data_IF_756201341053
#
_entry.id   IF_756201341053
#
_cell.length_a   1.000
_cell.length_b   1.000
_cell.length_c   1.000
_cell.angle_alpha   90.00
_cell.angle_beta   90.00
_cell.angle_gamma   90.00
#
_symmetry.space_group_name_H-M   'P 1'
#
loop_
_entity.id
_entity.type
_entity.pdbx_description
1 polymer ?
#
# COMPACT_ATOMS: atom_id res chain seq x y z
N UNK A 1 -48.37 65.20 -12.69
CA UNK A 1 -46.99 66.03 -13.32
C UNK A 1 -46.48 64.57 -13.07
N UNK A 2 -45.64 63.87 -13.98
CA UNK A 2 -45.09 62.74 -14.09
C UNK A 2 -43.63 62.99 -13.35
N UNK A 3 -42.67 62.39 -13.22
CA UNK A 3 -40.89 61.59 -13.59
C UNK A 3 -41.22 60.49 -13.18
N UNK A 4 -40.56 59.29 -13.70
CA UNK A 4 -40.44 58.30 -13.85
C UNK A 4 -38.78 58.36 -13.59
N UNK A 5 -38.21 57.76 -12.51
CA UNK A 5 -36.62 57.07 -12.50
C UNK A 5 -36.01 56.59 -11.51
N UNK A 6 -35.28 55.72 -11.07
CA UNK A 6 -34.74 54.49 -12.13
C UNK A 6 -34.23 53.63 -11.11
N UNK A 7 -34.35 52.23 -11.53
CA UNK A 7 -32.99 51.00 -10.64
C UNK A 7 -32.41 50.95 -9.56
N UNK A 8 -32.44 50.21 -9.35
CA UNK A 8 -31.79 48.86 -9.08
C UNK A 8 -32.30 47.90 -7.99
N UNK A 9 -32.65 46.44 -8.51
CA UNK A 9 -32.64 45.12 -7.90
C UNK A 9 -31.06 44.88 -8.03
N UNK A 10 -30.50 44.45 -6.33
CA UNK A 10 -29.23 43.75 -6.65
C UNK A 10 -28.91 44.09 -5.31
N UNK A 11 -28.89 43.38 -3.98
CA UNK A 11 -27.72 42.85 -3.28
C UNK A 11 -28.09 41.29 -3.01
N UNK A 12 -27.44 40.79 -3.60
CA UNK A 12 -27.04 39.75 -3.30
C UNK A 12 -25.44 39.57 -2.24
N UNK A 13 -27.63 38.98 -1.02
CA UNK A 13 -26.60 38.55 0.08
C UNK A 13 -26.04 37.48 0.01
N UNK A 14 -24.49 37.65 -0.44
CA UNK A 14 -23.72 36.59 -0.53
C UNK A 14 -22.97 36.44 0.67
N UNK A 15 -23.84 35.64 1.40
CA UNK A 15 -23.77 34.69 3.05
C UNK A 15 -22.13 34.16 2.13
N UNK A 16 -21.03 34.33 2.47
CA UNK A 16 -20.42 33.64 2.63
C UNK A 16 -19.92 32.48 3.11
N UNK A 17 -20.43 31.23 2.62
CA UNK A 17 -20.71 30.16 3.69
C UNK A 17 -19.40 30.04 3.76
N UNK A 18 -19.34 30.47 5.07
CA UNK A 18 -17.72 29.69 5.95
C UNK A 18 -17.97 28.26 5.41
N UNK A 19 -17.26 27.75 4.21
CA UNK A 19 -16.80 26.31 4.33
C UNK A 19 -15.52 25.83 5.49
N UNK A 20 -16.90 25.82 6.51
CA UNK A 20 -16.54 24.53 7.71
C UNK A 20 -15.35 24.03 6.87
N UNK A 21 -13.96 23.79 7.28
CA UNK A 21 -13.08 23.64 6.79
C UNK A 21 -12.62 22.17 7.46
N UNK A 22 -13.24 20.85 6.90
CA UNK A 22 -13.54 19.81 7.57
C UNK A 22 -12.67 19.06 7.62
N UNK A 23 -11.74 19.58 8.96
CA UNK A 23 -10.51 19.06 9.56
C UNK A 23 -10.91 17.61 10.48
N UNK A 24 -11.29 16.99 9.83
CA UNK A 24 -11.75 15.62 10.75
C UNK A 24 -10.94 13.94 9.70
N UNK A 25 -10.59 14.56 8.42
CA UNK A 25 -9.92 12.97 8.27
C UNK A 25 -8.83 12.98 8.59
N UNK A 26 -8.51 11.60 8.80
CA UNK A 26 -6.70 11.01 9.38
C UNK A 26 -6.25 10.44 8.36
N UNK A 27 -5.03 10.05 8.49
CA UNK A 27 -3.83 9.83 7.55
C UNK A 27 -3.40 8.62 8.22
N UNK A 28 -2.94 7.96 7.43
CA UNK A 28 -2.61 6.76 7.85
C UNK A 28 -0.77 6.89 8.49
N UNK A 29 -0.86 6.08 9.23
CA UNK A 29 0.84 6.60 10.33
C UNK A 29 2.08 5.54 9.69
N UNK A 30 2.88 5.56 9.68
CA UNK A 30 4.17 4.90 9.78
C UNK A 30 3.35 3.44 10.64
N UNK A 31 2.83 3.46 11.90
CA UNK A 31 2.65 2.46 12.50
C UNK A 31 1.97 1.41 11.63
N UNK A 32 0.77 2.08 11.79
CA UNK A 32 -0.19 1.68 10.59
C UNK A 32 -0.14 1.29 9.25
N UNK A 33 1.11 1.50 8.67
CA UNK A 33 1.57 1.04 7.32
C UNK A 33 2.41 -0.64 7.17
N UNK A 34 3.50 0.05 8.65
CA UNK A 34 4.11 -1.72 9.18
C UNK A 34 3.24 -2.51 9.46
N UNK A 35 2.15 -2.30 10.45
CA UNK A 35 0.94 -3.42 10.64
C UNK A 35 0.25 -3.67 9.16
N UNK A 36 0.15 -3.12 8.56
CA UNK A 36 -0.41 -3.59 7.56
C UNK A 36 0.36 -4.77 6.58
N UNK A 37 1.65 -4.03 6.67
CA UNK A 37 3.10 -4.98 6.01
C UNK A 37 3.02 -6.29 6.31
N UNK A 38 3.21 -6.42 7.82
CA UNK A 38 3.57 -7.57 8.40
C UNK A 38 2.08 -8.53 8.18
N UNK A 39 0.89 -7.66 8.64
CA UNK A 39 -0.24 -8.65 8.40
C UNK A 39 -0.41 -9.83 6.77
N UNK A 40 0.77 -8.79 5.88
CA UNK A 40 0.82 -9.63 4.45
C UNK A 40 -0.53 -8.78 3.89
N UNK A 41 -1.30 -7.68 4.38
CA UNK A 41 -2.39 -6.99 3.66
C UNK A 41 -2.10 -6.51 1.80
N UNK A 42 -0.53 -6.07 1.76
CA UNK A 42 -0.58 -5.33 0.63
C UNK A 42 0.39 -6.41 0.03
N UNK A 43 0.36 -7.51 0.23
CA UNK A 43 1.13 -8.78 -0.59
C UNK A 43 0.31 -10.33 -0.85
N UNK A 44 0.65 -10.68 -2.12
CA UNK A 44 -0.30 -12.15 -2.33
C UNK A 44 0.72 -13.01 -1.33
N UNK A 45 0.53 -14.92 -1.28
CA UNK A 45 1.25 -15.55 -0.47
C UNK A 45 2.69 -15.63 -1.29
N UNK A 46 2.68 -15.25 -2.86
CA UNK A 46 3.79 -15.16 -3.59
C UNK A 46 4.53 -13.79 -3.59
N UNK A 47 4.21 -13.32 -2.53
CA UNK A 47 5.12 -11.72 -2.86
C UNK A 47 4.59 -11.04 -3.54
N UNK A 48 3.65 -11.13 -4.64
CA UNK A 48 3.51 -10.04 -5.57
C UNK A 48 2.35 -9.49 -4.81
N UNK A 49 2.51 -7.66 -5.49
CA UNK A 49 1.49 -6.54 -4.40
C UNK A 49 0.35 -6.37 -5.10
N UNK A 50 -0.60 -6.68 -4.44
CA UNK A 50 -2.22 -6.68 -4.76
C UNK A 50 -2.00 -5.01 -5.37
N UNK A 51 -3.01 -4.78 -6.29
CA UNK A 51 -3.57 -3.47 -7.27
C UNK A 51 -4.52 -3.31 -6.15
N UNK A 52 -4.76 -1.63 -6.21
CA UNK A 52 -5.81 -0.87 -5.44
C UNK A 52 -7.30 -1.73 -6.40
N UNK A 53 -7.48 -2.08 -7.33
CA UNK A 53 -8.58 -3.04 -7.36
C UNK A 53 -8.85 -4.33 -6.55
N UNK A 54 -7.92 -5.41 -6.40
CA UNK A 54 -7.85 -6.03 -5.75
C UNK A 54 -8.45 -6.42 -4.23
N UNK A 55 -7.56 -4.60 -3.86
CA UNK A 55 -7.79 -4.75 -2.28
C UNK A 55 -9.01 -3.75 -2.28
N UNK A 56 -9.61 -3.44 -3.01
CA UNK A 56 -10.92 -2.47 -3.06
C UNK A 56 -12.18 -3.80 -3.22
N UNK A 57 -12.17 -4.69 -4.17
CA UNK A 57 -12.31 -6.25 -3.74
C UNK A 57 -13.00 -6.54 -2.14
N UNK A 58 -11.15 -6.45 -1.61
CA UNK A 58 -10.97 -7.26 -0.49
C UNK A 58 -11.67 -6.80 1.12
N UNK A 59 -11.94 -5.69 0.61
CA UNK A 59 -12.37 -4.43 1.60
C UNK A 59 -14.07 -3.68 1.76
N UNK A 60 -14.06 -4.19 1.00
CA UNK A 60 -15.41 -3.81 0.11
C UNK A 60 -15.49 -1.80 0.30
N UNK A 61 -14.25 -1.07 -0.15
CA UNK A 61 -13.82 0.03 -0.42
C UNK A 61 -14.03 0.26 -1.73
N UNK A 62 -14.26 1.81 -1.90
CA UNK A 62 -13.71 1.73 -3.79
C UNK A 62 -11.86 2.44 -3.71
N UNK A 63 -11.82 1.67 -4.75
CA UNK A 63 -10.35 1.73 -5.42
C UNK A 63 -9.99 3.08 -5.45
N UNK A 64 -10.14 4.29 -5.31
CA UNK A 64 -10.19 5.83 -4.88
C UNK A 64 -9.89 6.03 -3.52
N UNK A 65 -10.71 5.40 -2.55
CA UNK A 65 -10.61 5.36 -1.21
C UNK A 65 -9.12 4.24 -0.52
N UNK A 66 -9.09 3.13 -1.45
CA UNK A 66 -8.10 2.54 -1.14
C UNK A 66 -6.83 2.90 -1.75
N UNK A 67 -6.58 3.50 -3.01
CA UNK A 67 -5.72 4.66 -3.44
C UNK A 67 -4.95 5.81 -2.63
N UNK A 68 -6.44 6.43 -1.37
CA UNK A 68 -5.89 7.28 -0.67
C UNK A 68 -5.34 6.58 0.89
N UNK A 69 -5.68 5.91 1.23
CA UNK A 69 -5.51 5.31 1.92
C UNK A 69 -4.28 4.63 2.23
N UNK A 70 -3.67 4.19 0.98
CA UNK A 70 -2.36 3.47 0.88
C UNK A 70 -1.19 4.57 0.05
N UNK A 71 -1.51 5.56 -0.40
CA UNK A 71 -0.67 6.82 -1.00
C UNK A 71 -0.32 7.41 0.60
N UNK A 72 -1.36 7.22 1.82
CA UNK A 72 -1.22 8.36 2.60
C UNK A 72 -0.94 10.21 2.71
N UNK A 73 -0.99 10.40 0.94
CA UNK A 73 -0.79 11.83 1.31
C UNK A 73 -2.66 12.47 1.12
N UNK A 74 -3.43 11.76 1.24
CA UNK A 74 -4.76 12.24 1.38
C UNK A 74 -5.86 11.46 2.46
N UNK A 75 -6.16 12.71 3.54
CA UNK A 75 -6.87 12.21 4.17
C UNK A 75 -8.37 11.48 4.13
N UNK A 76 -8.39 10.97 4.83
CA UNK A 76 -9.92 9.90 4.92
C UNK A 76 -10.77 9.78 6.09
N UNK A 77 -11.47 9.37 5.95
CA UNK A 77 -12.63 9.29 7.16
C UNK A 77 -12.23 8.05 7.40
N UNK A 78 -11.98 8.31 9.25
CA UNK A 78 -11.75 7.31 10.25
C UNK A 78 -12.21 6.41 10.30
N UNK A 79 -14.00 6.23 9.52
CA UNK A 79 -14.89 5.28 9.38
C UNK A 79 -13.99 4.27 8.72
N UNK A 80 -13.43 4.73 7.32
CA UNK A 80 -13.02 4.25 6.41
C UNK A 80 -11.75 3.22 6.45
N UNK A 81 -10.84 3.97 7.21
CA UNK A 81 -9.40 3.69 7.82
C UNK A 81 -9.52 2.18 8.69
N UNK A 82 -11.04 2.18 9.69
CA UNK A 82 -11.47 1.17 10.49
C UNK A 82 -11.72 0.04 9.38
N UNK A 83 -12.92 0.46 8.54
CA UNK A 83 -13.27 -0.70 7.28
C UNK A 83 -11.86 -1.56 6.68
N UNK A 84 -11.13 -0.80 6.28
CA UNK A 84 -9.84 -1.17 6.01
C UNK A 84 -9.66 -2.36 6.14
N UNK A 85 -8.80 -1.85 7.86
CA UNK A 85 -8.14 -2.35 8.81
C UNK A 85 -9.07 -3.84 9.23
N UNK A 86 -10.60 -3.72 9.40
CA UNK A 86 -11.11 -4.78 9.74
C UNK A 86 -11.44 -5.58 8.64
N UNK A 87 -11.10 -5.18 7.26
CA UNK A 87 -11.34 -6.15 5.99
C UNK A 87 -10.11 -7.54 6.28
N UNK A 88 -9.43 -6.75 6.74
CA UNK A 88 -7.79 -7.94 6.43
C UNK A 88 -7.75 -8.29 8.60
N UNK A 89 -9.02 -8.23 9.00
CA UNK A 89 -8.70 -8.94 10.31
C UNK A 89 -8.14 -8.14 11.90
N UNK A 90 -7.47 -6.62 11.49
CA UNK A 90 -6.83 -6.17 12.05
C UNK A 90 -7.68 -4.95 12.54
N UNK A 91 -7.27 -4.59 13.84
CA UNK A 91 -7.86 -3.65 14.52
C UNK A 91 -7.31 -2.09 14.78
N UNK A 92 -8.07 -1.00 13.99
CA UNK A 92 -7.49 0.15 14.20
C UNK A 92 -6.93 0.71 15.67
N UNK A 93 -5.92 1.01 15.97
CA UNK A 93 -5.62 2.07 17.19
C UNK A 93 -5.03 3.56 16.83
N UNK A 94 -5.39 4.50 17.71
CA UNK A 94 -4.38 5.53 17.95
C UNK A 94 -3.54 5.90 17.30
N UNK A 95 -2.52 4.85 17.31
CA UNK A 95 -1.06 5.16 16.76
C UNK A 95 -1.18 4.67 15.07
N UNK A 96 -1.67 4.11 14.72
CA UNK A 96 -2.40 3.39 13.15
C UNK A 96 -2.68 4.71 12.48
N UNK A 97 -2.88 5.79 12.84
CA UNK A 97 -3.36 7.00 12.39
C UNK A 97 -2.98 7.95 13.04
N UNK A 98 -2.89 8.98 11.80
CA UNK A 98 -2.58 10.78 12.20
C UNK A 98 -3.97 11.40 11.95
N UNK A 99 -4.10 12.21 13.37
CA UNK A 99 -5.53 13.10 13.37
C UNK A 99 -4.59 14.41 13.09
N UNK A 100 -5.34 15.06 12.13
CA UNK A 100 -4.87 16.73 12.18
C UNK A 100 -5.10 17.34 13.69
N UNK A 101 -4.50 17.07 14.31
CA UNK A 101 -4.31 17.99 15.41
C UNK A 101 -4.06 19.88 14.93
N UNK A 102 -5.06 20.80 14.80
CA UNK A 102 -4.34 22.01 14.41
C UNK A 102 -2.77 22.67 14.37
N UNK A 103 -2.56 22.23 12.45
CA UNK A 103 -1.52 22.85 12.05
C UNK A 103 -0.36 22.70 12.72
N UNK A 104 0.13 22.17 11.37
CA UNK A 104 1.81 22.57 11.28
C UNK A 104 2.03 22.19 10.00
N UNK A 105 2.51 22.90 9.46
CA UNK A 105 2.96 23.11 7.89
C UNK A 105 3.09 21.62 7.06
N UNK A 106 3.03 21.43 5.82
CA UNK A 106 3.09 21.00 4.56
C UNK A 106 4.10 20.06 4.39
N UNK A 107 5.20 19.70 5.43
CA UNK A 107 6.39 19.45 5.59
C UNK A 107 6.12 17.57 6.22
N UNK A 108 5.22 16.89 6.91
CA UNK A 108 5.07 15.84 7.31
C UNK A 108 4.52 15.03 5.74
N UNK A 109 3.57 15.75 4.70
CA UNK A 109 2.65 14.93 3.82
C UNK A 109 3.73 14.82 3.07
N UNK A 110 4.95 15.59 2.58
CA UNK A 110 5.81 15.53 1.89
C UNK A 110 7.15 14.65 1.75
N UNK A 111 7.45 14.03 3.46
CA UNK A 111 8.21 13.26 3.74
C UNK A 111 7.71 11.32 3.96
N UNK A 112 6.01 11.68 3.73
CA UNK A 112 5.71 10.25 3.20
C UNK A 112 5.77 9.50 2.36
N UNK A 113 5.19 10.69 1.69
CA UNK A 113 5.27 10.10 -0.02
C UNK A 113 6.88 9.91 -0.28
N UNK A 114 7.63 10.16 -0.38
CA UNK A 114 9.26 10.26 -0.23
C UNK A 114 9.90 8.59 -0.03
N UNK A 115 8.78 8.26 1.29
CA UNK A 115 9.40 7.29 2.26
C UNK A 115 8.32 6.10 1.09
N UNK A 116 6.86 5.78 0.88
CA UNK A 116 6.47 5.20 -0.12
C UNK A 116 7.14 5.34 -1.49
N UNK A 117 7.26 6.06 -2.16
CA UNK A 117 8.01 6.18 -3.62
C UNK A 117 9.54 5.28 -3.32
N UNK A 118 10.14 5.81 -2.60
CA UNK A 118 11.36 4.69 -1.81
C UNK A 118 11.44 3.22 -1.76
N UNK A 119 10.46 3.20 -0.88
CA UNK A 119 9.42 1.68 -0.68
C UNK A 119 9.44 0.54 -1.77
N UNK A 120 8.67 1.58 -2.58
CA UNK A 120 8.51 1.16 -3.97
C UNK A 120 9.65 0.90 -4.89
N UNK A 121 10.69 1.73 -4.89
CA UNK A 121 11.92 1.30 -5.54
C UNK A 121 12.79 0.44 -4.39
N UNK A 122 12.44 -0.19 -3.69
CA UNK A 122 13.50 -0.72 -2.39
C UNK A 122 12.72 -2.38 -2.24
N UNK A 123 11.66 -2.49 -2.85
CA UNK A 123 10.68 -3.77 -3.12
C UNK A 123 11.03 -4.09 -4.02
N UNK A 124 11.69 -3.63 -5.43
CA UNK A 124 12.07 -4.50 -6.64
C UNK A 124 13.65 -5.20 -6.24
N UNK A 125 13.87 -5.95 -4.95
CA UNK A 125 14.94 -7.24 -5.02
C UNK A 125 14.31 -8.26 -6.15
N UNK A 126 13.89 -7.51 -7.59
CA UNK A 126 13.49 -8.46 -8.72
C UNK A 126 15.10 -8.51 -8.90
N UNK A 127 16.01 -9.59 -8.44
CA UNK A 127 16.68 -9.94 -8.93
C UNK A 127 16.87 -10.00 -10.38
N UNK A 128 18.01 -9.53 -11.08
CA UNK A 128 18.05 -9.35 -12.48
C UNK A 128 17.62 -10.45 -13.03
N UNK A 129 17.15 -10.50 -14.42
CA UNK A 129 16.94 -11.84 -15.07
C UNK A 129 18.39 -12.49 -15.29
N UNK A 130 19.77 -11.33 -15.45
CA UNK A 130 21.08 -12.41 -15.30
C UNK A 130 21.41 -13.16 -13.90
N UNK A 131 21.28 -12.07 -12.69
CA UNK A 131 21.50 -13.22 -10.82
C UNK A 131 20.05 -14.46 -11.66
N UNK A 132 19.25 -14.22 -11.72
CA UNK A 132 18.13 -15.18 -11.90
C UNK A 132 18.69 -16.72 -12.61
N UNK A 133 18.96 -16.45 -13.93
CA UNK A 133 19.75 -17.10 -14.40
C UNK A 133 20.95 -18.03 -14.19
N UNK A 134 21.73 -17.35 -12.99
CA UNK A 134 23.30 -17.72 -12.23
C UNK A 134 22.76 -18.62 -11.43
N UNK A 135 21.58 -18.13 -10.13
CA UNK A 135 21.30 -19.53 -9.53
C UNK A 135 20.00 -20.44 -10.01
N UNK A 136 19.49 -20.39 -11.34
CA UNK A 136 18.72 -21.13 -11.50
C UNK A 136 20.06 -22.01 -11.76
N UNK A 137 20.79 -21.70 -12.74
CA UNK A 137 22.48 -22.48 -13.16
C UNK A 137 22.59 -23.53 -12.08
N UNK A 138 22.93 -22.73 -11.14
CA UNK A 138 23.62 -23.21 -9.41
C UNK A 138 22.70 -24.33 -8.78
N UNK A 139 21.56 -24.06 -9.15
CA UNK A 139 20.82 -25.50 -8.73
C UNK A 139 20.64 -26.71 -9.09
N UNK A 140 20.43 -26.11 -10.36
CA UNK A 140 20.42 -27.01 -11.35
C UNK A 140 22.00 -28.01 -11.41
N UNK A 141 23.02 -27.42 -11.22
CA UNK A 141 24.59 -28.27 -10.97
C UNK A 141 24.09 -28.74 -9.88
N UNK A 142 23.81 -28.30 -8.56
CA UNK A 142 23.81 -28.46 -7.46
C UNK A 142 22.91 -30.12 -7.16
N UNK A 143 21.69 -29.76 -7.82
CA UNK A 143 20.61 -31.36 -8.45
C UNK A 143 21.35 -32.69 -8.89
N UNK A 144 22.49 -31.71 -9.93
CA UNK A 144 22.69 -33.19 -11.03
C UNK A 144 24.19 -33.35 -10.41
N UNK A 145 24.63 -32.87 -8.89
CA UNK A 145 25.61 -33.47 -8.42
C UNK A 145 25.02 -34.31 -7.29
N UNK A 146 23.82 -34.11 -6.68
CA UNK A 146 23.67 -34.79 -6.17
C UNK A 146 22.88 -36.50 -6.62
N UNK A 147 22.19 -35.87 -8.06
CA UNK A 147 22.07 -37.08 -8.78
C UNK A 147 23.03 -37.97 -8.92
N UNK A 148 24.45 -37.71 -9.34
CA UNK A 148 25.47 -38.08 -9.30
C UNK A 148 25.71 -38.84 -8.35
N UNK A 149 25.88 -38.59 -7.00
CA UNK A 149 26.30 -39.15 -5.60
C UNK A 149 25.51 -39.90 -5.34
N UNK A 150 24.29 -40.01 -5.68
CA UNK A 150 23.16 -41.05 -5.61
C UNK A 150 23.62 -42.16 -6.28
N UNK A 151 23.60 -42.17 -7.37
CA UNK A 151 23.78 -43.00 -8.61
C UNK A 151 25.19 -43.70 -8.30
N UNK A 152 26.27 -42.94 -7.89
CA UNK A 152 27.51 -43.75 -7.68
C UNK A 152 27.58 -44.59 -6.49
N UNK A 153 26.52 -44.82 -5.48
CA UNK A 153 26.06 -45.61 -4.62
C UNK A 153 25.37 -47.42 -5.30
N UNK A 154 25.10 -46.78 -6.27
CA UNK A 154 24.17 -48.12 -6.80
C UNK A 154 25.10 -48.80 -7.92
N UNK A 155 26.19 -48.56 -8.05
CA UNK A 155 27.36 -49.11 -8.74
C UNK A 155 28.65 -49.92 -8.25
N UNK A 156 28.23 -49.81 -6.58
CA UNK A 156 29.31 -50.48 -5.77
C UNK A 156 28.75 -51.67 -5.22
N UNK A 157 27.83 -52.39 -5.46
CA UNK A 157 26.88 -53.60 -5.21
C UNK A 157 27.47 -54.79 -5.83
N UNK A 158 28.36 -54.73 -7.20
CA UNK A 158 28.55 -55.77 -8.39
C UNK A 158 29.64 -56.47 -7.71
N UNK A 159 29.81 -57.20 -6.48
CA UNK A 159 31.17 -57.90 -6.56
C UNK A 159 30.56 -59.36 -6.88
N UNK A 160 31.65 -59.52 -8.12
CA UNK A 160 31.84 -61.13 -8.80
C UNK A 160 31.82 -62.15 -7.80
N UNK A 161 31.12 -63.51 -7.98
CA UNK A 161 31.29 -64.57 -7.82
C UNK A 161 32.50 -64.95 -6.62
N UNK A 162 31.61 -66.20 -5.91
CA UNK A 162 32.70 -67.50 -6.69
C UNK A 162 30.94 -68.17 -7.24
#
# INVERSE_FOLDING_TARGET
MYQISSSHPDRLTFAASQQRNRNRGVMLSEQGWQKLTQAGVLHDQWGNRYTYEQLSERSLLNDRTVSRILSGEVRVDKRSLKIFFAAFGLQLHSDDYLTAARDPTDQAITSFSHYLNSTVHSIETTLSYQELMELHQRLSQDLRHLSHLLQLHEMNGSIPLP
#
